data_IF_863829257447
#
_entry.id   IF_863829257447
#
_cell.length_a   1.000
_cell.length_b   1.000
_cell.length_c   1.000
_cell.angle_alpha   90.00
_cell.angle_beta   90.00
_cell.angle_gamma   90.00
#
_symmetry.space_group_name_H-M   'P 1'
#
loop_
_entity.id
_entity.type
_entity.pdbx_description
1 polymer ?
#
# COMPACT_ATOMS: atom_id res chain seq x y z
N UNK A 1 -4.66 -15.51 -29.02
CA UNK A 1 -3.72 -14.12 -28.96
C UNK A 1 -3.84 -13.63 -28.14
N UNK A 2 -3.12 -13.79 -26.70
CA UNK A 2 -2.63 -12.96 -25.75
C UNK A 2 -3.06 -11.63 -25.54
N UNK A 3 -4.02 -11.08 -24.78
CA UNK A 3 -4.69 -9.76 -25.09
C UNK A 3 -3.30 -9.17 -23.68
N UNK A 4 -2.49 -8.85 -23.99
CA UNK A 4 -1.64 -7.86 -23.25
C UNK A 4 -2.78 -6.81 -22.68
N UNK A 5 -2.91 -6.76 -21.26
CA UNK A 5 -3.68 -5.78 -20.63
C UNK A 5 -2.41 -4.78 -20.35
N UNK A 6 -2.04 -4.23 -21.56
CA UNK A 6 -0.83 -3.22 -21.07
C UNK A 6 -1.41 -2.07 -21.10
N UNK A 7 -1.66 -1.95 -20.04
CA UNK A 7 -2.05 -0.32 -19.44
C UNK A 7 -1.23 1.02 -20.21
N UNK A 8 -2.14 1.29 -21.12
CA UNK A 8 -1.86 2.71 -21.93
C UNK A 8 -1.63 3.63 -21.30
N UNK A 9 -1.71 3.57 -19.70
CA UNK A 9 -1.09 5.05 -19.42
C UNK A 9 -0.14 4.79 -18.74
N UNK A 10 0.67 6.24 -18.41
CA UNK A 10 2.08 6.43 -17.72
C UNK A 10 1.95 5.80 -16.51
N UNK A 11 2.76 4.96 -16.04
CA UNK A 11 2.79 5.03 -14.55
C UNK A 11 4.04 5.35 -13.41
N UNK A 12 3.67 5.45 -12.30
CA UNK A 12 4.32 6.12 -11.28
C UNK A 12 4.33 4.82 -9.97
N UNK A 13 5.70 5.24 -9.54
CA UNK A 13 5.73 4.05 -7.99
C UNK A 13 4.44 5.13 -6.65
N UNK A 14 4.10 4.39 -6.10
CA UNK A 14 3.42 4.53 -4.74
C UNK A 14 4.22 6.18 -4.18
N UNK A 15 5.30 5.87 -3.98
CA UNK A 15 6.56 6.98 -3.72
C UNK A 15 6.40 8.40 -4.51
N UNK A 16 6.34 8.13 -5.81
CA UNK A 16 6.73 9.02 -6.76
C UNK A 16 5.08 9.57 -6.85
N UNK A 17 3.78 8.74 -7.00
CA UNK A 17 2.71 9.07 -6.63
C UNK A 17 2.12 10.62 -5.79
N UNK A 18 2.61 10.15 -4.45
CA UNK A 18 2.91 10.68 -3.24
C UNK A 18 3.36 11.94 -3.41
N UNK A 19 5.01 12.06 -4.24
CA UNK A 19 5.14 13.00 -4.07
C UNK A 19 4.55 14.06 -4.84
N UNK A 20 4.12 13.48 -6.24
CA UNK A 20 3.18 14.62 -7.32
C UNK A 20 2.46 15.17 -6.44
N UNK A 21 1.10 14.49 -5.46
CA UNK A 21 0.18 14.74 -4.91
C UNK A 21 0.27 15.55 -3.57
N UNK A 22 1.60 15.77 -3.07
CA UNK A 22 2.33 16.92 -2.33
C UNK A 22 3.01 18.25 -3.15
N UNK A 23 2.93 18.42 -4.00
CA UNK A 23 3.29 18.97 -4.69
C UNK A 23 2.57 20.17 -5.13
N UNK A 24 3.30 21.84 -5.66
CA UNK A 24 2.64 22.52 -5.75
C UNK A 24 1.07 22.44 -7.20
N UNK A 25 1.65 21.15 -7.99
CA UNK A 25 0.76 20.90 -9.35
C UNK A 25 -0.31 20.37 -8.74
N UNK A 26 -0.53 19.43 -7.63
CA UNK A 26 -1.95 18.76 -7.17
C UNK A 26 -2.28 19.95 -6.33
N UNK A 27 -2.41 21.43 -6.19
CA UNK A 27 -2.88 22.21 -5.52
C UNK A 27 -4.16 23.01 -6.92
N UNK A 28 -3.00 22.86 -8.06
CA UNK A 28 -4.14 23.36 -9.05
C UNK A 28 -4.36 22.57 -10.20
N UNK A 29 -3.90 21.46 -10.12
CA UNK A 29 -4.58 20.34 -11.39
C UNK A 29 -5.08 19.46 -10.51
N UNK A 30 -5.67 18.39 -10.87
CA UNK A 30 -6.17 17.16 -10.29
C UNK A 30 -5.49 15.85 -10.91
N UNK A 31 -5.54 14.84 -10.32
CA UNK A 31 -4.74 13.62 -10.64
C UNK A 31 -5.51 12.69 -10.08
N UNK A 32 -6.18 11.72 -11.59
CA UNK A 32 -7.07 10.17 -11.26
C UNK A 32 -5.90 9.23 -11.48
N UNK A 33 -5.98 8.45 -10.24
CA UNK A 33 -5.12 7.23 -9.98
C UNK A 33 -5.61 5.93 -10.54
N UNK A 34 -5.17 5.41 -11.43
CA UNK A 34 -5.76 3.68 -12.02
C UNK A 34 -5.08 2.98 -11.73
N UNK A 35 -5.54 1.78 -10.91
CA UNK A 35 -5.02 0.59 -10.58
C UNK A 35 -5.17 -0.57 -10.13
N UNK A 36 -4.58 -1.38 -10.24
CA UNK A 36 -5.39 -2.64 -10.17
C UNK A 36 -5.82 -2.66 -8.85
N UNK A 37 -7.31 -3.59 -8.34
CA UNK A 37 -7.60 -3.91 -6.86
C UNK A 37 -6.83 -4.29 -5.76
N UNK A 38 -7.04 -3.72 -4.26
CA UNK A 38 -5.83 -4.37 -3.59
C UNK A 38 -4.60 -3.61 -3.34
N UNK A 39 -4.55 -2.78 -4.17
CA UNK A 39 -3.00 -2.08 -4.24
C UNK A 39 -2.33 -1.47 -3.66
N UNK A 40 -3.24 -0.93 -2.45
CA UNK A 40 -3.06 0.51 -1.51
C UNK A 40 -3.80 1.66 -2.25
N UNK A 41 -3.73 1.87 -3.13
CA UNK A 41 -4.40 2.97 -4.01
C UNK A 41 -5.29 4.25 -2.64
N UNK A 42 -6.43 3.61 -1.82
CA UNK A 42 -6.75 3.94 -1.04
C UNK A 42 -5.82 4.77 0.16
N UNK A 43 -5.02 4.03 0.47
CA UNK A 43 -3.65 4.27 1.52
C UNK A 43 -2.97 5.80 1.42
N UNK A 44 -2.98 5.96 -0.30
CA UNK A 44 -2.49 7.19 -0.68
C UNK A 44 -2.89 8.59 -0.09
N UNK A 45 -4.16 8.59 -0.01
CA UNK A 45 -5.11 9.79 0.58
C UNK A 45 -4.35 9.92 1.87
N UNK A 46 -4.46 8.83 2.99
CA UNK A 46 -3.93 8.73 4.17
C UNK A 46 -2.48 9.16 4.44
N UNK A 47 -1.62 8.87 3.08
CA UNK A 47 -0.13 9.43 3.55
C UNK A 47 -0.26 10.42 2.73
N UNK A 48 -0.88 10.92 1.94
CA UNK A 48 -0.64 12.61 1.44
C UNK A 48 -0.86 13.52 2.70
N UNK A 49 -2.17 13.08 3.40
CA UNK A 49 -2.60 13.49 4.56
C UNK A 49 -2.09 13.96 5.56
N UNK A 50 -1.64 12.61 5.92
CA UNK A 50 -0.69 12.94 7.03
C UNK A 50 1.00 13.80 6.52
N UNK A 51 1.76 13.50 5.40
CA UNK A 51 2.76 14.60 4.81
C UNK A 51 2.60 15.66 4.87
N UNK A 52 1.34 16.22 4.57
CA UNK A 52 0.50 17.79 4.39
C UNK A 52 0.27 18.77 5.65
N UNK A 53 0.03 17.28 6.89
CA UNK A 53 -0.90 17.96 7.82
C UNK A 53 -2.16 18.54 7.77
N UNK A 54 -2.84 18.07 6.60
CA UNK A 54 -4.19 18.21 6.13
C UNK A 54 -4.94 17.34 6.53
N UNK A 55 -6.43 17.52 6.95
CA UNK A 55 -7.53 16.57 7.23
C UNK A 55 -7.50 15.67 5.96
N UNK A 56 -7.74 15.02 5.77
CA UNK A 56 -8.54 13.39 4.67
C UNK A 56 -10.08 13.80 5.09
N UNK A 57 -10.14 13.74 3.70
CA UNK A 57 -11.83 13.86 3.36
C UNK A 57 -11.84 12.95 2.29
N UNK A 58 -12.31 11.99 2.46
CA UNK A 58 -12.61 10.40 1.44
C UNK A 58 -14.21 10.25 1.24
N UNK A 59 -14.34 10.50 -0.07
CA UNK A 59 -15.85 10.34 -0.55
C UNK A 59 -15.86 9.43 -1.49
N UNK A 60 -16.19 7.65 -0.75
CA UNK A 60 -16.85 6.91 -2.09
C UNK A 60 -17.87 6.88 -2.90
N UNK A 61 -17.43 6.45 -4.10
CA UNK A 61 -18.27 6.68 -5.29
C UNK A 61 -19.31 5.11 -5.52
N UNK A 62 -18.48 4.62 -4.53
CA UNK A 62 -19.43 3.20 -4.58
C UNK A 62 -20.98 3.48 -4.18
N UNK A 63 -20.96 3.99 -3.05
CA UNK A 63 -21.73 4.47 -1.66
C UNK A 63 -22.63 5.53 -1.88
N UNK A 64 -21.81 6.75 -2.53
CA UNK A 64 -22.27 8.09 -2.13
C UNK A 64 -23.05 8.46 -3.74
N UNK A 65 -24.18 9.40 -3.42
CA UNK A 65 -25.14 10.02 -4.60
C UNK A 65 -24.08 11.43 -4.96
N UNK A 66 -25.38 12.23 -5.49
CA UNK A 66 -25.11 13.45 -5.87
C UNK A 66 -25.43 14.14 -4.73
N UNK A 67 -26.42 13.84 -3.98
CA UNK A 67 -27.11 14.44 -2.66
C UNK A 67 -25.94 14.61 -1.24
N UNK A 68 -24.72 13.62 -1.89
CA UNK A 68 -23.56 13.89 -0.67
C UNK A 68 -22.68 14.82 -1.12
N UNK A 69 -22.84 15.19 -2.56
CA UNK A 69 -21.91 16.10 -2.92
C UNK A 69 -22.65 17.54 -2.02
N UNK A 70 -23.44 17.44 -2.81
CA UNK A 70 -24.48 19.34 -2.57
C UNK A 70 -25.74 19.22 -1.54
N UNK A 71 -26.12 19.87 -1.02
CA UNK A 71 -27.42 19.81 -0.41
C UNK A 71 -28.17 20.98 -0.80
N UNK A 72 -29.30 21.33 -1.46
CA UNK A 72 -29.81 22.60 -1.83
C UNK A 72 -30.09 23.42 -0.15
N UNK A 73 -30.05 24.87 -0.06
CA UNK A 73 -29.94 25.52 0.66
C UNK A 73 -31.24 27.23 0.15
N UNK A 74 -32.06 27.19 1.51
CA UNK A 74 -32.69 28.69 0.94
C UNK A 74 -32.19 29.39 1.51
N UNK A 75 -31.97 30.64 0.57
CA UNK A 75 -31.12 31.89 1.47
C UNK A 75 -32.34 33.06 0.35
N UNK A 76 -32.17 34.08 1.04
CA UNK A 76 -32.71 35.22 1.02
C UNK A 76 -31.56 36.39 0.34
N UNK A 77 -31.40 36.78 -0.59
CA UNK A 77 -30.84 37.53 -1.57
C UNK A 77 -31.13 39.03 -2.06
N UNK A 78 -31.23 39.69 -2.01
CA UNK A 78 -31.67 41.24 -2.15
C UNK A 78 -33.16 40.84 -1.97
N UNK A 79 -33.39 40.14 -1.24
CA UNK A 79 -35.00 40.17 -0.72
C UNK A 79 -35.69 39.19 -1.30
N UNK A 80 -34.95 38.64 -2.44
CA UNK A 80 -35.87 37.49 -3.17
C UNK A 80 -34.75 36.12 -2.02
N UNK A 81 -35.95 34.84 -2.26
CA UNK A 81 -35.95 33.78 -2.16
C UNK A 81 -35.21 33.31 -2.98
N UNK A 82 -33.88 32.50 -3.27
CA UNK A 82 -33.14 31.24 -4.34
C UNK A 82 -32.30 30.66 -3.26
N UNK A 83 -32.39 29.20 -3.88
CA UNK A 83 -31.75 28.08 -3.83
C UNK A 83 -30.48 28.14 -3.97
N UNK A 84 -29.76 28.15 -3.14
CA UNK A 84 -27.91 27.80 -3.39
C UNK A 84 -27.68 26.40 -3.04
N UNK A 85 -26.87 25.66 -4.07
CA UNK A 85 -26.36 24.83 -3.51
C UNK A 85 -25.19 24.72 -2.71
N UNK A 86 -25.23 24.21 -1.22
CA UNK A 86 -24.02 24.18 -0.78
C UNK A 86 -23.31 23.08 -0.43
N UNK A 87 -22.32 22.79 -0.12
CA UNK A 87 -21.34 21.84 0.25
C UNK A 87 -21.81 20.96 1.22
N UNK A 88 -21.94 19.51 1.05
CA UNK A 88 -22.26 18.40 2.83
C UNK A 88 -21.42 18.70 3.52
N UNK A 89 -21.83 19.00 5.23
CA UNK A 89 -20.63 19.38 6.06
C UNK A 89 -19.72 18.56 6.36
N UNK A 90 -19.73 17.41 5.68
CA UNK A 90 -18.21 16.51 5.61
C UNK A 90 -17.01 16.60 5.40
N UNK A 91 -17.47 17.41 4.15
CA UNK A 91 -16.02 18.32 3.46
C UNK A 91 -15.20 19.17 4.34
N UNK A 92 -15.97 19.67 5.21
CA UNK A 92 -15.35 20.43 6.26
C UNK A 92 -14.96 22.20 5.64
N UNK A 93 -15.50 22.54 4.92
CA UNK A 93 -15.44 23.89 4.23
C UNK A 93 -15.65 24.58 5.28
N UNK A 94 -16.26 24.65 6.06
CA UNK A 94 -16.53 25.72 7.19
C UNK A 94 -15.74 26.32 7.84
N UNK A 95 -14.76 24.95 7.86
CA UNK A 95 -13.39 25.61 8.98
C UNK A 95 -12.08 26.16 7.74
N UNK A 96 -12.41 26.51 6.58
CA UNK A 96 -11.55 27.49 5.98
C UNK A 96 -10.03 26.86 6.27
N UNK A 97 -10.13 25.51 6.27
CA UNK A 97 -8.39 25.36 6.05
C UNK A 97 -8.11 24.30 4.64
N UNK A 98 -7.07 24.07 4.27
CA UNK A 98 -6.71 23.21 3.16
C UNK A 98 -7.04 21.62 3.62
N UNK A 99 -7.82 21.16 3.01
CA UNK A 99 -8.11 19.44 3.09
C UNK A 99 -7.21 18.58 1.33
N UNK A 100 -7.07 16.92 2.22
CA UNK A 100 -7.08 16.11 1.12
C UNK A 100 -8.08 15.68 0.67
N UNK A 101 -8.92 15.86 -0.62
CA UNK A 101 -10.14 15.51 -0.91
C UNK A 101 -9.57 14.43 -1.75
N UNK A 102 -9.94 12.80 -1.15
CA UNK A 102 -9.88 12.09 -2.19
C UNK A 102 -11.23 11.71 -2.92
N UNK A 103 -11.75 11.44 -3.88
CA UNK A 103 -12.70 10.68 -4.92
C UNK A 103 -12.12 8.99 -5.13
N UNK A 104 -12.95 8.07 -4.07
CA UNK A 104 -12.23 6.30 -4.46
C UNK A 104 -13.26 6.11 -5.12
N UNK A 105 -13.18 5.19 -6.53
CA UNK A 105 -13.63 4.40 -7.49
C UNK A 105 -14.26 5.43 -8.78
N UNK A 106 -13.94 6.68 -8.77
CA UNK A 106 -14.37 7.49 -9.47
C UNK A 106 -15.79 7.28 -10.74
N UNK A 107 -15.13 6.11 -11.33
CA UNK A 107 -15.94 5.58 -12.50
C UNK A 107 -17.21 4.71 -12.13
N UNK A 108 -17.12 4.23 -10.96
CA UNK A 108 -18.09 2.98 -10.47
C UNK A 108 -19.35 3.86 -10.79
N UNK A 109 -19.79 5.09 -10.27
CA UNK A 109 -21.00 5.89 -10.33
C UNK A 109 -21.02 6.81 -11.34
N UNK A 110 -22.03 6.28 -12.49
CA UNK A 110 -21.93 7.00 -13.66
C UNK A 110 -22.89 8.64 -13.29
N UNK A 111 -23.54 8.35 -12.30
CA UNK A 111 -24.25 9.80 -12.13
C UNK A 111 -23.33 10.48 -11.43
N UNK A 112 -22.19 10.49 -10.14
CA UNK A 112 -21.64 11.28 -10.13
C UNK A 112 -20.46 11.94 -10.88
N UNK A 113 -20.54 11.47 -11.69
CA UNK A 113 -19.01 11.68 -12.59
C UNK A 113 -19.38 13.16 -13.18
N UNK A 114 -20.49 13.84 -13.75
CA UNK A 114 -20.13 15.48 -14.06
C UNK A 114 -19.63 15.81 -12.52
N UNK A 115 -20.29 15.83 -11.20
CA UNK A 115 -20.37 16.56 -10.43
C UNK A 115 -19.02 16.33 -9.75
N UNK A 116 -18.21 15.28 -9.82
CA UNK A 116 -16.82 15.16 -9.70
C UNK A 116 -15.60 15.84 -10.36
N UNK A 117 -16.73 15.31 -11.58
CA UNK A 117 -15.71 16.74 -12.63
C UNK A 117 -15.72 17.83 -12.54
N UNK A 118 -16.55 18.63 -12.17
CA UNK A 118 -16.49 19.68 -11.36
C UNK A 118 -15.49 20.10 -10.71
N UNK A 119 -16.11 19.88 -9.51
CA UNK A 119 -14.86 19.36 -8.46
C UNK A 119 -13.31 19.26 -8.57
N UNK A 120 -12.95 18.82 -9.84
CA UNK A 120 -11.52 18.12 -9.97
C UNK A 120 -11.54 19.17 -10.89
N UNK A 121 -12.63 19.99 -12.10
CA UNK A 121 -11.68 21.12 -12.60
C UNK A 121 -12.05 22.74 -12.25
N UNK A 122 -12.86 22.39 -11.85
CA UNK A 122 -13.46 23.90 -10.85
C UNK A 122 -12.70 24.38 -9.84
N UNK A 123 -12.43 23.51 -8.70
CA UNK A 123 -12.58 23.41 -7.58
C UNK A 123 -13.39 24.28 -7.02
N UNK A 124 -14.24 23.74 -6.89
CA UNK A 124 -15.71 24.03 -6.43
C UNK A 124 -16.64 23.31 -5.60
N UNK A 125 -17.30 23.02 -4.82
CA UNK A 125 -18.29 22.37 -4.84
C UNK A 125 -19.61 23.18 -4.42
N UNK A 126 -20.48 22.85 -4.84
CA UNK A 126 -21.90 23.46 -5.20
C UNK A 126 -21.49 25.48 -5.39
N UNK A 127 -21.84 25.77 -4.75
CA UNK A 127 -21.45 27.44 -4.70
C UNK A 127 -20.62 27.61 -3.84
N UNK A 128 -19.21 27.13 -3.24
CA UNK A 128 -18.09 27.49 -2.08
C UNK A 128 -16.90 26.60 -2.51
N UNK A 129 -15.96 27.86 -2.73
CA UNK A 129 -14.50 27.50 -3.84
C UNK A 129 -14.14 26.37 -2.29
N UNK A 130 -13.01 25.76 -3.37
CA UNK A 130 -11.93 25.01 -2.21
C UNK A 130 -10.85 25.92 -1.74
N UNK A 131 -10.40 25.82 -0.61
CA UNK A 131 -9.13 26.22 0.13
C UNK A 131 -8.05 25.82 -1.50
N UNK A 132 -7.50 27.07 -1.66
CA UNK A 132 -5.93 27.35 -2.75
C UNK A 132 -5.48 26.34 -2.52
N UNK A 133 -4.90 25.79 -1.18
CA UNK A 133 -3.95 24.41 -1.12
C UNK A 133 -4.81 22.83 -0.96
N UNK A 134 -5.65 23.41 -1.20
CA UNK A 134 -6.52 21.82 -0.89
C UNK A 134 -6.03 20.79 -2.24
N UNK A 135 -5.63 19.84 -2.09
CA UNK A 135 -5.06 18.87 -2.85
C UNK A 135 -6.54 17.87 -3.24
N UNK A 136 -6.65 17.56 -4.13
CA UNK A 136 -7.71 17.02 -4.89
C UNK A 136 -7.29 15.82 -5.84
N UNK A 137 -7.95 14.68 -5.85
CA UNK A 137 -7.41 13.26 -6.57
C UNK A 137 -8.68 12.58 -6.60
N UNK A 138 -8.84 11.90 -7.68
CA UNK A 138 -9.19 10.37 -7.97
C UNK A 138 -8.97 9.20 -7.84
N UNK A 139 -9.68 8.13 -7.77
CA UNK A 139 -8.86 6.93 -7.79
C UNK A 139 -9.92 6.01 -8.56
N UNK A 140 -9.14 5.23 -9.52
CA UNK A 140 -10.28 4.21 -10.08
C UNK A 140 -9.62 2.69 -10.17
N UNK A 141 -10.62 1.66 -10.45
CA UNK A 141 -10.10 0.52 -11.24
C UNK A 141 -9.43 0.24 -12.29
N UNK A 142 -9.05 -0.67 -13.07
CA UNK A 142 -8.70 -1.10 -13.60
C UNK A 142 -10.19 -1.17 -14.88
N UNK A 143 -10.49 -1.46 -16.11
CA UNK A 143 -11.62 -1.11 -16.52
C UNK A 143 -12.07 -2.99 -17.26
N UNK A 144 -10.59 -3.63 -16.76
CA UNK A 144 -10.67 -5.18 -17.32
C UNK A 144 -11.49 -5.48 -15.45
N UNK A 145 -11.02 -5.07 -14.41
CA UNK A 145 -11.99 -5.72 -13.16
C UNK A 145 -13.30 -5.62 -13.08
N UNK A 146 -13.77 -4.79 -13.95
CA UNK A 146 -15.25 -4.22 -13.16
C UNK A 146 -15.54 -4.01 -14.89
N UNK A 147 -16.48 -4.50 -15.21
CA UNK A 147 -17.07 -4.49 -16.54
C UNK A 147 -17.67 -3.02 -16.88
N UNK A 148 -17.02 -2.67 -17.29
CA UNK A 148 -17.68 -1.24 -18.41
C UNK A 148 -17.13 0.34 -17.30
N UNK A 149 -16.25 -0.16 -16.41
CA UNK A 149 -16.10 1.16 -15.00
C UNK A 149 -14.90 1.64 -16.45
N UNK A 150 -15.17 3.18 -16.77
CA UNK A 150 -14.16 3.63 -17.69
C UNK A 150 -14.46 5.01 -17.48
N UNK A 151 -13.01 5.55 -17.04
CA UNK A 151 -13.23 7.09 -16.80
C UNK A 151 -13.33 8.29 -18.31
N UNK A 152 -14.75 8.55 -18.80
CA UNK A 152 -14.73 9.23 -19.80
C UNK A 152 -13.76 9.83 -20.50
N UNK A 153 -13.91 10.19 -21.90
CA UNK A 153 -12.58 11.10 -22.48
C UNK A 153 -12.92 12.80 -22.26
N UNK A 154 -14.03 12.81 -21.80
CA UNK A 154 -14.17 14.54 -21.58
C UNK A 154 -13.58 14.65 -20.23
N UNK A 155 -13.75 13.59 -19.48
CA UNK A 155 -12.65 13.60 -17.86
C UNK A 155 -11.57 13.65 -18.67
N UNK A 156 -11.08 12.45 -18.79
CA UNK A 156 -9.63 12.06 -19.36
C UNK A 156 -8.40 13.58 -20.09
N UNK A 157 -9.14 14.36 -20.78
CA UNK A 157 -8.55 15.24 -21.24
C UNK A 157 -8.43 16.59 -20.39
N UNK A 158 -9.23 16.56 -19.39
CA UNK A 158 -8.85 17.37 -18.25
C UNK A 158 -8.27 17.19 -16.81
N UNK A 159 -7.94 16.53 -16.61
CA UNK A 159 -6.97 15.93 -15.93
C UNK A 159 -6.07 14.87 -15.85
N UNK A 160 -4.55 14.82 -14.84
CA UNK A 160 -3.73 13.54 -15.40
C UNK A 160 -4.54 12.17 -15.03
N UNK A 161 -4.23 11.70 -15.80
CA UNK A 161 -4.19 9.82 -15.58
C UNK A 161 -3.38 9.26 -15.56
N UNK A 162 -2.97 8.87 -14.43
CA UNK A 162 -1.69 7.85 -14.01
C UNK A 162 -1.85 6.66 -13.43
N UNK A 163 -0.83 5.62 -14.09
CA UNK A 163 -1.32 4.42 -13.45
C UNK A 163 -0.63 4.23 -12.33
N UNK A 164 -0.63 3.50 -10.95
CA UNK A 164 -0.61 3.28 -10.19
C UNK A 164 0.76 1.62 -10.56
N UNK A 165 2.22 1.48 -10.46
CA UNK A 165 2.70 0.40 -10.51
C UNK A 165 2.41 -0.41 -9.20
N UNK A 166 2.24 -1.91 -9.76
CA UNK A 166 2.50 -2.68 -8.51
C UNK A 166 3.54 -2.59 -7.32
N UNK A 167 3.38 -2.89 -6.07
CA UNK A 167 4.80 -2.23 -5.36
C UNK A 167 5.67 -3.96 -6.13
N UNK A 168 6.91 -3.74 -5.80
CA UNK A 168 7.89 -4.62 -5.72
C UNK A 168 8.35 -4.65 -4.23
N UNK A 169 8.93 -6.51 -4.57
CA UNK A 169 8.89 -7.03 -3.14
C UNK A 169 9.86 -5.97 -2.36
N UNK A 170 10.75 -5.68 -2.80
CA UNK A 170 11.60 -4.57 -0.98
C UNK A 170 10.44 -3.60 -0.73
N UNK A 171 10.13 -2.97 -1.78
CA UNK A 171 8.22 -1.47 -1.06
C UNK A 171 8.01 -2.70 -0.19
N UNK A 172 7.21 -3.90 -0.34
CA UNK A 172 6.60 -4.83 0.51
C UNK A 172 6.68 -5.07 1.49
N UNK A 173 8.62 -5.60 1.90
CA UNK A 173 8.86 -5.85 2.95
C UNK A 173 9.47 -4.61 3.79
N UNK A 174 9.55 -3.21 2.95
CA UNK A 174 9.75 -2.15 4.00
C UNK A 174 8.13 -1.66 4.47
N UNK A 175 7.44 -1.58 3.58
CA UNK A 175 5.82 -1.30 3.97
C UNK A 175 5.70 -2.16 5.41
N UNK A 176 5.52 -3.52 5.27
CA UNK A 176 5.02 -4.59 6.14
C UNK A 176 6.16 -4.61 7.66
N UNK A 177 7.77 -4.09 7.29
CA UNK A 177 8.45 -4.04 8.35
C UNK A 177 7.84 -3.09 9.14
N UNK A 178 7.53 -1.30 8.77
CA UNK A 178 7.35 -0.67 9.40
C UNK A 178 6.00 -0.35 10.01
N UNK A 179 4.87 -1.37 9.59
CA UNK A 179 3.65 -1.47 9.71
C UNK A 179 3.44 -3.12 10.89
N UNK A 180 5.02 -3.52 10.88
CA UNK A 180 4.55 -4.47 12.16
C UNK A 180 3.90 -6.06 11.15
N UNK A 181 4.55 -6.14 10.06
CA UNK A 181 3.10 -7.54 9.40
C UNK A 181 4.49 -8.62 10.17
N UNK A 182 3.31 -10.04 10.10
CA UNK A 182 4.28 -11.08 10.72
C UNK A 182 5.94 -11.74 9.83
N UNK A 183 7.02 -11.50 10.59
CA UNK A 183 8.14 -11.75 9.79
C UNK A 183 8.23 -13.04 8.60
N UNK A 184 7.43 -14.13 9.58
CA UNK A 184 7.38 -15.25 8.29
C UNK A 184 6.51 -14.80 7.27
N UNK A 185 5.46 -13.88 7.42
CA UNK A 185 4.95 -13.26 5.81
C UNK A 185 5.58 -12.36 4.96
N UNK A 186 6.99 -11.56 6.22
CA UNK A 186 7.78 -11.26 4.91
C UNK A 186 8.34 -12.08 4.36
N UNK A 187 9.24 -13.16 5.00
CA UNK A 187 9.73 -14.28 4.43
C UNK A 187 8.98 -14.67 3.34
N UNK A 188 7.26 -14.61 3.21
CA UNK A 188 7.05 -15.91 2.23
C UNK A 188 6.86 -14.78 1.20
N UNK A 189 6.60 -13.67 1.28
CA UNK A 189 6.70 -12.45 0.08
C UNK A 189 8.33 -12.75 -0.57
N UNK A 190 9.17 -12.61 -0.20
CA UNK A 190 10.60 -12.06 -0.15
C UNK A 190 11.04 -13.90 -0.79
N UNK A 191 10.46 -15.23 -0.92
CA UNK A 191 10.46 -16.31 -1.35
C UNK A 191 9.91 -16.15 -2.34
N UNK A 192 8.81 -16.20 -2.28
CA UNK A 192 7.66 -16.15 -3.38
C UNK A 192 6.93 -14.89 -3.96
N UNK A 193 7.88 -13.90 -4.62
CA UNK A 193 7.24 -12.81 -5.63
C UNK A 193 6.18 -12.83 -6.30
N UNK A 194 6.08 -14.36 -6.55
CA UNK A 194 4.44 -14.25 -7.33
C UNK A 194 3.27 -13.86 -6.54
N UNK A 195 3.67 -13.95 -5.00
CA UNK A 195 2.08 -13.69 -4.02
C UNK A 195 1.76 -11.68 -4.23
N UNK A 196 2.73 -11.26 -4.88
CA UNK A 196 2.50 -9.90 -5.10
C UNK A 196 2.27 -9.59 -6.25
N UNK A 197 2.38 -10.20 -7.52
CA UNK A 197 2.04 -9.99 -8.62
C UNK A 197 0.58 -9.84 -9.10
N UNK A 198 0.38 -8.48 -9.79
CA UNK A 198 -0.80 -8.69 -10.70
C UNK A 198 -1.08 -9.46 -11.85
N UNK A 199 -2.50 -9.41 -12.45
CA UNK A 199 -2.74 -10.25 -13.54
C UNK A 199 -1.85 -8.92 -14.70
N UNK A 200 -1.93 -7.54 -14.19
CA UNK A 200 -1.18 -6.84 -15.36
C UNK A 200 0.19 -7.23 -15.82
N UNK A 201 0.98 -7.43 -14.92
CA UNK A 201 2.80 -7.44 -14.94
C UNK A 201 2.92 -8.89 -14.81
N UNK A 202 1.81 -9.93 -15.54
CA UNK A 202 2.29 -11.26 -15.89
C UNK A 202 1.98 -11.37 -16.90
N UNK A 203 2.37 -12.67 -17.88
CA UNK A 203 2.34 -12.51 -19.63
C UNK A 203 1.02 -13.40 -19.04
N UNK A 204 1.05 -14.38 -18.15
CA UNK A 204 -0.16 -15.18 -18.10
C UNK A 204 -0.29 -15.28 -16.61
N UNK A 205 -1.44 -14.76 -16.16
CA UNK A 205 -1.96 -15.03 -15.12
C UNK A 205 -2.45 -16.22 -14.36
N UNK A 206 -2.85 -17.20 -15.63
CA UNK A 206 -3.34 -18.30 -15.40
C UNK A 206 -2.15 -19.34 -14.26
N UNK A 207 -1.22 -18.89 -15.05
CA UNK A 207 -0.20 -19.90 -14.60
C UNK A 207 0.54 -19.41 -12.97
N UNK A 208 -0.22 -18.25 -12.69
CA UNK A 208 0.22 -17.89 -10.83
C UNK A 208 -1.16 -18.13 -10.28
N UNK A 209 -1.02 -19.18 -9.59
CA UNK A 209 -2.45 -19.52 -8.71
C UNK A 209 -2.61 -18.73 -7.56
N UNK A 210 -1.79 -17.87 -7.23
CA UNK A 210 -2.05 -17.10 -5.83
C UNK A 210 -2.45 -15.50 -6.90
N UNK A 211 -2.58 -14.93 -7.98
CA UNK A 211 -3.54 -13.84 -7.71
C UNK A 211 -4.67 -13.78 -8.69
N UNK A 212 -5.75 -12.57 -8.64
CA UNK A 212 -6.69 -12.74 -9.28
C UNK A 212 -6.53 -13.07 -10.83
N UNK A 213 -7.19 -13.61 -11.35
CA UNK A 213 -7.47 -13.63 -12.85
C UNK A 213 -8.89 -13.05 -13.42
N UNK A 214 -9.00 -11.88 -13.75
CA UNK A 214 -9.93 -11.93 -14.17
C UNK A 214 -11.07 -12.52 -15.46
N UNK A 215 -10.31 -13.85 -15.82
CA UNK A 215 -11.34 -14.56 -16.31
C UNK A 215 -11.24 -15.87 -15.88
N UNK A 216 -10.98 -16.32 -14.61
CA UNK A 216 -11.08 -17.14 -14.02
C UNK A 216 -11.95 -16.85 -13.05
N UNK A 217 -13.18 -16.77 -12.90
CA UNK A 217 -14.57 -16.25 -11.55
C UNK A 217 -14.48 -17.60 -10.53
N UNK A 218 -14.09 -18.54 -10.58
CA UNK A 218 -13.66 -19.13 -9.20
C UNK A 218 -12.73 -19.12 -8.45
N UNK A 219 -11.63 -17.90 -8.77
CA UNK A 219 -10.15 -17.76 -7.62
C UNK A 219 -11.26 -16.48 -7.19
N UNK A 220 -12.11 -16.72 -6.45
CA UNK A 220 -12.67 -16.02 -5.27
C UNK A 220 -11.56 -15.27 -4.27
N UNK A 221 -10.56 -15.70 -3.81
CA UNK A 221 -9.66 -14.82 -2.86
C UNK A 221 -8.34 -15.43 -3.64
N UNK A 222 -7.73 -14.31 -3.41
CA UNK A 222 -6.12 -14.07 -3.89
C UNK A 222 -5.00 -13.33 -3.23
N UNK A 223 -3.88 -13.66 -3.63
CA UNK A 223 -3.50 -12.39 -2.96
C UNK A 223 -2.94 -11.42 -3.96
N UNK A 224 -2.89 -10.35 -2.69
CA UNK A 224 -3.06 -8.92 -3.43
C UNK A 224 -1.92 -7.96 -1.74
N UNK A 225 -1.81 -6.79 -2.02
CA UNK A 225 -1.14 -5.96 -0.40
C UNK A 225 -2.32 -6.23 0.21
N UNK A 226 -3.49 -5.86 -0.06
CA UNK A 226 -4.43 -5.34 0.94
C UNK A 226 -4.87 -6.84 1.46
N UNK A 227 -4.86 -8.35 0.87
CA UNK A 227 -5.26 -9.31 1.50
C UNK A 227 -3.95 -9.57 2.40
N UNK A 228 -2.66 -9.46 1.42
CA UNK A 228 -1.77 -9.94 2.96
C UNK A 228 -1.39 -9.44 4.26
N UNK A 229 -2.07 -7.71 3.86
CA UNK A 229 -2.13 -7.44 5.22
C UNK A 229 -3.16 -7.90 6.30
N UNK A 230 -4.35 -7.99 5.64
CA UNK A 230 -5.53 -8.46 6.40
C UNK A 230 -4.91 -9.63 6.75
N UNK A 231 -4.33 -10.85 6.32
CA UNK A 231 -3.72 -12.09 7.17
C UNK A 231 -2.36 -11.43 7.50
N UNK A 232 -2.04 -10.40 7.75
CA UNK A 232 -0.96 -10.42 8.50
C UNK A 232 -1.73 -9.85 10.25
N UNK A 233 -2.63 -9.23 10.22
CA UNK A 233 -3.74 -9.14 11.78
C UNK A 233 -3.90 -10.34 11.92
N UNK A 234 -4.64 -11.02 10.93
CA UNK A 234 -4.67 -12.95 11.60
C UNK A 234 -3.97 -13.36 12.13
N UNK A 235 -2.63 -13.40 11.73
CA UNK A 235 -1.32 -13.98 12.50
C UNK A 235 -1.10 -13.82 13.43
N UNK A 236 -1.39 -12.12 14.02
CA UNK A 236 -1.34 -11.62 15.00
C UNK A 236 -2.00 -12.07 16.37
N UNK A 237 -3.47 -12.41 16.02
CA UNK A 237 -4.45 -12.84 16.74
C UNK A 237 -5.08 -14.50 17.07
N UNK A 238 -3.03 -15.43 16.14
CA UNK A 238 -3.70 -16.51 15.76
C UNK A 238 -3.42 -17.38 17.00
N UNK A 239 -2.68 -16.81 18.23
CA UNK A 239 -2.42 -17.56 19.68
C UNK A 239 -3.86 -17.24 20.22
N UNK A 240 -5.23 -17.00 19.77
CA UNK A 240 -6.12 -17.09 20.63
C UNK A 240 -7.21 -17.67 20.13
N UNK A 241 -6.46 -18.54 18.19
CA UNK A 241 -7.73 -19.31 17.41
C UNK A 241 -6.69 -20.78 17.35
N UNK A 242 -7.62 -21.74 16.98
CA UNK A 242 -7.54 -23.21 16.62
C UNK A 242 -6.34 -22.94 15.41
N UNK A 243 -5.83 -24.01 15.07
CA UNK A 243 -5.19 -23.75 14.11
C UNK A 243 -6.11 -24.21 12.45
N UNK A 244 -6.80 -24.99 12.67
CA UNK A 244 -7.82 -25.23 11.72
C UNK A 244 -8.28 -24.24 11.03
N UNK A 245 -8.75 -22.92 12.69
CA UNK A 245 -9.33 -22.17 12.23
C UNK A 245 -8.74 -20.96 11.26
N UNK A 246 -7.20 -20.72 12.04
CA UNK A 246 -6.34 -19.67 11.21
C UNK A 246 -5.97 -20.15 9.90
N UNK A 247 -5.83 -21.92 9.23
CA UNK A 247 -5.93 -22.06 8.31
C UNK A 247 -7.09 -21.46 7.34
N UNK A 248 -7.89 -21.80 7.89
CA UNK A 248 -9.30 -21.96 6.85
C UNK A 248 -9.50 -20.12 6.31
N UNK A 249 -9.36 -19.26 7.57
CA UNK A 249 -9.40 -18.26 7.36
C UNK A 249 -8.09 -17.21 6.48
N UNK A 250 -6.58 -17.98 6.67
CA UNK A 250 -5.97 -17.67 5.68
C UNK A 250 -6.24 -17.97 4.19
N UNK A 251 -7.10 -19.28 3.84
CA UNK A 251 -7.63 -19.94 2.68
C UNK A 251 -8.73 -18.67 2.21
N UNK A 252 -9.20 -18.32 2.93
CA UNK A 252 -10.56 -17.35 2.31
C UNK A 252 -9.61 -15.80 1.96
N UNK A 253 -8.95 -15.52 2.78
CA UNK A 253 -7.81 -14.19 2.80
C UNK A 253 -7.19 -14.25 1.59
N UNK A 254 -6.09 -15.36 1.30
CA UNK A 254 -5.32 -14.93 0.18
C UNK A 254 -5.27 -16.15 -0.66
N UNK A 255 -6.40 -16.87 -0.71
CA UNK A 255 -6.43 -18.60 -1.19
C UNK A 255 -5.85 -19.30 -1.10
N UNK A 256 -6.02 -20.98 -0.91
CA UNK A 256 -6.14 -21.90 -0.51
C UNK A 256 -4.63 -22.23 -1.08
N UNK A 257 -4.11 -21.94 -2.38
CA UNK A 257 -2.26 -22.17 -2.87
C UNK A 257 -1.30 -20.90 -1.95
N UNK A 258 -1.50 -19.87 -1.69
CA UNK A 258 -1.08 -18.84 -1.16
C UNK A 258 -0.74 -18.85 0.39
N UNK A 259 -1.86 -19.82 0.97
CA UNK A 259 -2.62 -19.94 2.41
C UNK A 259 -1.64 -20.95 2.89
N UNK A 260 -1.70 -22.07 2.19
CA UNK A 260 -0.63 -23.31 2.33
C UNK A 260 1.04 -23.19 2.77
N UNK A 261 1.57 -22.12 1.81
CA UNK A 261 3.06 -21.60 1.37
C UNK A 261 3.46 -21.26 2.80
N UNK A 262 2.40 -19.52 3.25
CA UNK A 262 2.65 -18.62 3.92
C UNK A 262 2.13 -19.74 5.30
N UNK A 263 1.41 -20.50 5.69
CA UNK A 263 1.06 -20.88 6.93
C UNK A 263 2.63 -22.04 7.34
N UNK A 264 3.37 -22.30 6.20
CA UNK A 264 4.28 -23.23 6.38
C UNK A 264 5.63 -22.56 7.12
N UNK A 265 5.74 -21.16 6.69
CA UNK A 265 6.46 -20.10 6.96
C UNK A 265 6.01 -20.03 8.41
N UNK A 266 5.05 -19.86 8.30
CA UNK A 266 4.61 -19.15 10.22
C UNK A 266 4.55 -20.42 10.93
N UNK A 267 4.54 -21.47 10.88
CA UNK A 267 5.12 -22.70 11.91
C UNK A 267 6.46 -22.90 12.07
N UNK A 268 6.97 -22.75 10.92
CA UNK A 268 8.62 -22.62 10.99
C UNK A 268 9.18 -21.40 11.75
N UNK A 269 8.60 -20.52 11.71
CA UNK A 269 8.82 -19.22 12.16
C UNK A 269 8.58 -19.65 13.61
N UNK A 270 7.59 -19.89 13.97
CA UNK A 270 7.41 -20.35 15.74
C UNK A 270 8.24 -21.27 16.69
N UNK A 271 9.51 -22.13 16.09
CA UNK A 271 9.83 -23.05 15.82
C UNK A 271 11.46 -22.44 16.45
N UNK A 272 11.39 -21.04 16.05
CA UNK A 272 12.68 -20.10 15.55
C UNK A 272 13.13 -19.05 17.13
N UNK A 273 14.16 -18.99 18.14
CA UNK A 273 14.74 -18.37 18.65
C UNK A 273 14.13 -17.00 18.33
N UNK A 274 13.17 -16.53 19.27
CA UNK A 274 12.88 -15.42 19.85
C UNK A 274 13.88 -13.99 19.91
N UNK A 275 13.38 -12.79 19.34
CA UNK A 275 14.16 -11.95 19.80
C UNK A 275 14.96 -11.43 21.06
N UNK A 276 14.40 -11.25 22.04
CA UNK A 276 15.19 -11.30 23.38
C UNK A 276 16.26 -12.20 23.48
N UNK A 277 15.53 -13.56 23.39
CA UNK A 277 16.95 -14.73 23.28
C UNK A 277 18.20 -14.21 22.22
N UNK A 278 18.22 -13.56 20.70
CA UNK A 278 19.31 -13.44 20.51
C UNK A 278 19.83 -12.03 20.78
N UNK A 279 19.29 -11.13 21.13
CA UNK A 279 19.78 -10.13 21.66
C UNK A 279 20.26 -10.28 23.28
N UNK A 280 19.75 -11.34 23.88
CA UNK A 280 20.99 -12.20 25.35
C UNK A 280 21.90 -13.06 24.82
N UNK A 281 21.88 -13.40 23.81
CA UNK A 281 23.45 -14.62 23.81
C UNK A 281 23.28 -14.16 21.95
N UNK A 282 23.34 -13.35 21.31
CA UNK A 282 24.04 -13.34 20.22
C UNK A 282 24.83 -14.55 19.34
N UNK A 283 25.73 -14.92 20.00
CA UNK A 283 26.75 -16.24 19.81
C UNK A 283 26.36 -17.44 20.07
N UNK A 284 25.65 -17.92 21.27
CA UNK A 284 25.37 -19.21 21.72
C UNK A 284 23.67 -19.53 21.46
N UNK A 285 23.04 -18.65 20.92
CA UNK A 285 21.88 -18.80 20.09
C UNK A 285 21.93 -19.70 18.68
N UNK A 286 21.15 -21.03 18.36
CA UNK A 286 21.56 -21.79 17.36
C UNK A 286 20.87 -20.58 16.49
N UNK A 287 21.66 -20.72 15.18
CA UNK A 287 21.63 -20.44 13.68
C UNK A 287 20.47 -21.53 13.03
N UNK A 288 19.67 -20.53 12.67
CA UNK A 288 18.57 -21.75 11.79
C UNK A 288 19.19 -22.53 10.50
N UNK A 289 18.88 -23.04 10.23
CA UNK A 289 19.41 -24.38 9.46
C UNK A 289 18.94 -23.89 8.36
N UNK A 290 17.39 -23.78 7.91
CA UNK A 290 17.02 -23.98 6.49
C UNK A 290 17.23 -22.25 6.15
N UNK A 291 17.14 -22.04 4.38
CA UNK A 291 16.73 -20.92 3.70
C UNK A 291 15.83 -20.12 4.65
N UNK A 292 14.89 -20.45 4.41
CA UNK A 292 13.44 -19.59 4.87
C UNK A 292 13.29 -19.27 6.78
N UNK A 293 13.91 -20.54 7.31
CA UNK A 293 13.80 -19.97 8.68
C UNK A 293 15.16 -18.91 9.13
N UNK A 294 16.32 -19.38 8.17
CA UNK A 294 17.15 -17.47 8.31
C UNK A 294 16.75 -16.25 8.41
N UNK A 295 16.07 -16.39 6.74
CA UNK A 295 14.75 -15.23 6.31
C UNK A 295 14.19 -14.69 7.70
N UNK A 296 13.34 -15.51 7.92
CA UNK A 296 12.31 -15.10 8.82
C UNK A 296 12.98 -14.68 10.06
N UNK A 297 14.08 -15.47 10.57
CA UNK A 297 14.91 -14.53 11.99
C UNK A 297 15.46 -12.93 11.36
N UNK A 298 15.96 -13.14 10.33
CA UNK A 298 16.98 -11.78 9.87
C UNK A 298 15.88 -10.66 9.88
N UNK A 299 14.41 -10.84 9.18
CA UNK A 299 13.33 -9.97 8.88
C UNK A 299 12.19 -9.61 10.35
N UNK A 300 12.58 -10.49 11.29
CA UNK A 300 12.21 -10.70 13.05
C UNK A 300 13.31 -9.40 13.59
N UNK A 301 14.22 -9.39 13.13
CA UNK A 301 15.40 -8.87 13.79
C UNK A 301 15.36 -7.26 13.16
N UNK A 302 15.46 -7.20 11.99
CA UNK A 302 14.70 -5.99 11.34
C UNK A 302 14.03 -5.62 12.05
N UNK A 303 12.62 -5.89 11.99
CA UNK A 303 11.89 -5.01 12.53
C UNK A 303 11.69 -4.52 13.90
N UNK A 304 12.61 -4.61 14.68
CA UNK A 304 12.63 -4.83 16.15
C UNK A 304 14.20 -4.21 16.32
N UNK A 305 15.16 -4.16 15.50
CA UNK A 305 16.57 -3.55 15.39
C UNK A 305 16.52 -1.85 15.74
N UNK A 306 17.01 -1.18 16.73
CA UNK A 306 17.13 -0.10 16.89
C UNK A 306 18.41 -0.05 17.38
N UNK A 307 19.34 1.52 17.55
CA UNK A 307 20.37 1.46 18.08
C UNK A 307 20.91 1.44 19.07
N UNK A 308 20.20 0.84 20.00
CA UNK A 308 20.33 0.47 21.45
C UNK A 308 21.33 -1.10 20.82
N UNK A 309 20.22 -1.90 20.54
CA UNK A 309 20.33 -3.22 19.98
C UNK A 309 21.05 -3.69 19.18
N UNK A 310 21.79 -2.91 18.27
CA UNK A 310 22.27 -3.28 17.04
C UNK A 310 23.46 -3.83 17.00
N UNK A 311 24.35 -3.46 18.03
CA UNK A 311 25.57 -4.60 18.40
C UNK A 311 25.53 -6.33 18.37
N UNK A 312 24.46 -6.91 19.47
CA UNK A 312 24.27 -7.97 19.57
C UNK A 312 23.61 -8.62 18.08
N UNK A 313 22.51 -8.30 17.60
CA UNK A 313 21.58 -8.33 16.78
C UNK A 313 22.72 -8.32 15.54
N UNK A 314 23.66 -7.43 15.05
CA UNK A 314 24.50 -7.50 13.77
C UNK A 314 25.15 -8.27 13.84
N UNK A 315 25.54 -9.15 15.51
CA UNK A 315 26.88 -10.29 16.08
C UNK A 315 25.74 -11.02 15.21
N UNK A 316 24.70 -11.40 15.62
CA UNK A 316 24.09 -12.43 15.33
C UNK A 316 23.66 -12.78 13.83
N UNK A 317 23.46 -11.70 13.02
CA UNK A 317 22.87 -11.61 11.53
C UNK A 317 24.76 -12.00 11.08
N UNK A 318 25.56 -11.62 11.85
CA UNK A 318 26.93 -11.78 10.42
C UNK A 318 27.40 -13.38 10.71
N UNK A 319 26.57 -14.23 11.24
CA UNK A 319 26.96 -15.81 11.60
C UNK A 319 25.30 -16.43 10.71
N UNK A 320 24.97 -15.57 9.94
CA UNK A 320 23.97 -16.53 8.83
C UNK A 320 24.85 -16.31 7.45
N UNK A 321 24.54 -16.81 6.28
CA UNK A 321 25.06 -16.69 4.86
C UNK A 321 24.78 -15.61 4.63
N UNK A 322 25.55 -14.64 3.36
CA UNK A 322 26.17 -14.04 2.90
C UNK A 322 24.68 -12.81 2.36
N UNK A 323 23.80 -14.04 1.63
CA UNK A 323 22.33 -13.21 1.19
C UNK A 323 21.76 -13.00 2.15
N UNK A 324 21.21 -13.47 3.67
CA UNK A 324 20.69 -13.17 4.31
C UNK A 324 21.40 -11.91 5.15
N UNK A 325 22.34 -12.14 5.09
CA UNK A 325 23.38 -10.42 5.69
C UNK A 325 23.02 -8.85 4.88
N UNK A 326 23.09 -9.46 3.70
CA UNK A 326 22.79 -8.82 2.38
C UNK A 326 21.37 -7.97 2.56
N UNK A 327 20.10 -8.77 2.39
CA UNK A 327 19.18 -8.66 2.76
C UNK A 327 18.92 -7.79 3.39
N UNK A 328 19.15 -8.15 4.97
CA UNK A 328 19.50 -7.22 6.19
C UNK A 328 20.00 -5.89 6.08
N UNK A 329 20.75 -5.89 5.79
CA UNK A 329 21.37 -4.83 5.09
C UNK A 329 21.23 -3.75 4.56
N UNK A 330 20.30 -4.13 3.33
CA UNK A 330 20.07 -3.49 2.34
C UNK A 330 18.61 -3.00 2.48
N UNK A 331 17.73 -3.71 3.30
CA UNK A 331 16.48 -3.06 3.94
C UNK A 331 16.34 -2.30 5.04
N UNK A 332 17.81 -2.40 6.05
CA UNK A 332 18.36 -1.26 7.39
C UNK A 332 18.11 0.14 6.19
N UNK A 333 19.27 -0.15 5.37
CA UNK A 333 19.49 1.26 4.99
C UNK A 333 18.39 2.00 4.05
N UNK A 334 17.35 0.97 3.66
CA UNK A 334 16.20 1.60 2.93
C UNK A 334 15.35 1.80 3.87
N UNK A 335 14.98 2.30 5.15
CA UNK A 335 14.75 2.25 5.97
C UNK A 335 14.98 3.88 6.32
N UNK A 336 14.22 4.85 6.07
CA UNK A 336 15.00 6.10 6.61
C UNK A 336 14.99 6.20 8.34
N UNK A 337 14.15 6.32 8.69
CA UNK A 337 14.94 6.50 10.29
C UNK A 337 15.73 5.30 10.96
N UNK A 338 16.01 4.23 10.37
CA UNK A 338 17.17 3.01 10.51
C UNK A 338 18.66 3.61 9.94
N UNK A 339 18.91 4.27 8.79
CA UNK A 339 19.34 4.68 7.95
C UNK A 339 20.47 5.44 8.57
N UNK A 340 19.67 6.47 9.18
CA UNK A 340 20.52 7.97 9.88
C UNK A 340 21.49 7.37 10.97
N UNK A 341 20.94 6.15 11.94
CA UNK A 341 21.63 5.73 12.87
C UNK A 341 22.50 4.55 12.05
N UNK A 342 22.38 4.04 11.50
CA UNK A 342 23.26 2.59 11.26
C UNK A 342 24.38 3.26 9.99
N UNK A 343 24.41 4.13 9.51
CA UNK A 343 25.55 4.75 8.87
C UNK A 343 26.69 5.13 10.30
N UNK A 344 25.89 4.75 10.96
CA UNK A 344 27.35 5.81 12.30
C UNK A 344 27.85 4.72 13.28
N UNK A 345 27.26 2.96 13.16
CA UNK A 345 27.70 2.02 13.67
C UNK A 345 28.94 1.54 12.80
N UNK A 346 30.22 2.42 13.93
CA UNK A 346 31.29 1.47 13.24
C UNK A 346 31.40 0.19 12.54
N UNK A 347 30.89 -1.37 12.93
CA UNK A 347 30.68 -2.39 12.63
C UNK A 347 30.22 -2.49 11.34
N UNK A 348 28.77 -1.54 11.53
CA UNK A 348 28.12 -1.51 9.95
C UNK A 348 28.97 -1.04 8.73
N UNK A 349 29.48 -0.06 9.16
CA UNK A 349 30.56 0.92 8.25
C UNK A 349 31.89 -0.21 8.01
N UNK A 350 32.06 -1.04 8.45
CA UNK A 350 33.13 -1.84 7.96
C UNK A 350 32.52 -2.84 7.22
N UNK A 351 31.97 -3.09 7.44
CA UNK A 351 30.90 -4.44 6.43
C UNK A 351 30.32 -4.04 5.77
N UNK A 352 29.27 -2.64 5.55
CA UNK A 352 29.48 -2.08 3.72
C UNK A 352 30.72 -1.63 3.15
N UNK A 353 31.88 -1.48 3.41
CA UNK A 353 33.09 -1.35 2.90
C UNK A 353 33.29 -2.40 2.10
N UNK A 354 33.43 -3.48 3.36
CA UNK A 354 33.95 -4.89 2.85
C UNK A 354 33.28 -5.38 1.74
N UNK A 355 31.63 -5.65 1.75
CA UNK A 355 30.48 -5.78 0.59
C UNK A 355 30.30 -4.73 -0.22
N UNK A 356 30.56 -3.63 -0.43
CA UNK A 356 30.20 -2.86 -0.97
C UNK A 356 29.46 -3.48 -2.68
N UNK A 357 29.79 -4.75 -3.03
CA UNK A 357 29.30 -5.05 -4.36
C UNK A 357 27.35 -5.37 -3.84
N UNK A 358 27.15 -5.57 -2.80
CA UNK A 358 25.98 -6.19 -2.51
C UNK A 358 24.74 -4.67 -2.12
N UNK A 359 25.79 -3.41 -1.83
CA UNK A 359 24.80 -2.03 -1.89
C UNK A 359 24.43 -1.42 -3.01
N UNK A 360 25.16 -2.28 -4.39
CA UNK A 360 25.12 -1.09 -5.82
C UNK A 360 24.05 -2.11 -6.89
N UNK A 361 23.24 -3.11 -6.48
CA UNK A 361 22.40 -3.60 -7.39
C UNK A 361 20.62 -2.86 -7.02
#
# INVERSE_FOLDING_TARGET
MATKFNASVPQLSRSQLIDVLCSEYATKRSVIIEGPTGTGKTQIGRDVAARLGFPLVYFDCNVKGIEDLTCPQFVTINGVEVVRSVPHEEFGLQFDQPIVLMFDEVAKNRSLIPGITRVLLERTIGSVPLHPKTVIFGTTNLGAENFGDVVPGFVMSRVALIGMKNPTVDEMLQYGAATGWDAALLAAIHEMPGLIDCFTNVEKPEDNPYIYDPRDSSRRSFSCPRSLHNLSDLLHERQYLGDDVVMNMAMGIVGAAAAKHIMNLVTLGDTLPKFKEIVADPKGVKAPDSAGARIISALMCLQRVEAENFSPIFTYIKRLPMEVQALFANQLMKTPTKAVWVSRQADFTEFARKNFALFTQ
#
